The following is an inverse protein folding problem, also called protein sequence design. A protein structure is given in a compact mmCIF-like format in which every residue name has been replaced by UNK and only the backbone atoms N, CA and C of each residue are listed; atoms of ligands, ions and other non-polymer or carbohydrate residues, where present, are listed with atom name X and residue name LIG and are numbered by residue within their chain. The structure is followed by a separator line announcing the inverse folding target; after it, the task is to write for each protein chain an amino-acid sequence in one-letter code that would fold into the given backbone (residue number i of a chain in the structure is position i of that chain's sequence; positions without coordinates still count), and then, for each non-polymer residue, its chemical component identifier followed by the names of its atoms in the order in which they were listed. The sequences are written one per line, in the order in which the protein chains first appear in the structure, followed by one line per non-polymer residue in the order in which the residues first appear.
data_IF_933010285024
#
_entry.id   IF_933010285024
#
_cell.length_a   1.000
_cell.length_b   1.000
_cell.length_c   1.000
_cell.angle_alpha   90.00
_cell.angle_beta   90.00
_cell.angle_gamma   90.00
#
_symmetry.space_group_name_H-M   'P 1'
#
loop_
_entity.id
_entity.type
_entity.pdbx_description
1 polymer ?
#
# COMPACT_ATOMS: atom_id res chain seq x y z
N UNK A 1 21.08 3.71 12.15
CA UNK A 1 20.70 2.87 10.88
C UNK A 1 18.89 3.41 11.83
N UNK A 2 18.60 2.70 12.48
CA UNK A 2 17.01 2.55 13.42
C UNK A 2 16.02 3.77 12.81
N UNK A 3 16.86 4.89 12.63
CA UNK A 3 16.05 6.20 12.74
C UNK A 3 15.42 6.14 10.81
N UNK A 4 16.37 5.73 10.20
CA UNK A 4 16.36 5.69 8.45
C UNK A 4 15.30 4.40 8.16
N UNK A 5 15.41 3.39 9.46
CA UNK A 5 14.38 2.20 8.87
C UNK A 5 13.30 2.89 8.99
N UNK A 6 13.10 3.50 10.07
CA UNK A 6 11.15 3.98 10.37
C UNK A 6 11.05 5.14 9.71
N UNK A 7 11.90 5.85 8.86
CA UNK A 7 11.20 7.10 8.24
C UNK A 7 10.86 6.37 6.95
N UNK A 8 11.69 4.69 6.22
CA UNK A 8 11.30 4.64 5.12
C UNK A 8 10.20 3.41 5.68
N UNK A 9 10.09 2.80 6.50
CA UNK A 9 7.94 1.86 6.90
C UNK A 9 7.75 2.82 7.20
N UNK A 10 7.47 4.67 7.78
CA UNK A 10 6.64 5.50 7.53
C UNK A 10 5.66 6.10 6.12
N UNK A 11 7.12 6.15 5.24
CA UNK A 11 6.87 6.15 3.59
C UNK A 11 5.79 5.41 3.03
N UNK A 12 6.44 3.92 3.40
CA UNK A 12 5.79 2.76 2.93
C UNK A 12 4.03 2.71 3.68
N UNK A 13 3.62 3.02 4.81
CA UNK A 13 2.66 3.23 4.84
C UNK A 13 1.73 4.44 4.42
N UNK A 14 2.43 5.86 4.64
CA UNK A 14 1.85 6.69 3.72
C UNK A 14 1.40 6.12 2.25
N UNK A 15 2.30 5.95 1.52
CA UNK A 15 2.36 4.64 0.45
C UNK A 15 1.01 4.15 0.00
N UNK A 16 0.59 3.22 1.28
CA UNK A 16 -0.39 2.29 1.38
C UNK A 16 -1.66 3.27 1.45
N UNK A 17 -1.59 4.45 1.94
CA UNK A 17 -2.70 5.34 2.22
C UNK A 17 -3.34 6.22 1.12
N UNK A 18 -1.96 6.61 0.63
CA UNK A 18 -2.32 7.24 -0.87
C UNK A 18 -2.99 6.72 -1.76
N UNK A 19 -2.29 5.16 -2.01
CA UNK A 19 -2.70 4.39 -3.06
C UNK A 19 -4.73 4.38 -2.69
N UNK A 20 -4.95 4.04 -1.13
CA UNK A 20 -6.58 3.73 -0.88
C UNK A 20 -7.26 5.59 -1.39
N UNK A 21 -6.48 6.59 -0.65
CA UNK A 21 -7.08 7.98 -1.13
C UNK A 21 -7.29 7.83 -2.81
N UNK A 22 -6.11 7.62 -3.54
CA UNK A 22 -6.41 7.75 -5.14
C UNK A 22 -7.53 7.18 -5.58
N UNK A 23 -7.63 5.77 -5.17
CA UNK A 23 -9.36 5.05 -5.45
C UNK A 23 -10.22 5.63 -4.99
N UNK A 24 -10.41 6.33 -3.58
CA UNK A 24 -11.50 7.25 -3.38
C UNK A 24 -11.58 8.87 -4.12
N UNK A 25 -10.52 9.08 -4.37
CA UNK A 25 -10.34 10.30 -5.64
C UNK A 25 -11.69 9.85 -7.13
N UNK A 26 -10.75 8.77 -7.21
CA UNK A 26 -11.18 8.06 -8.50
C UNK A 26 -12.55 7.56 -8.14
N UNK A 27 -13.51 7.27 -7.47
CA UNK A 27 -14.97 7.31 -7.08
C UNK A 27 -15.45 8.78 -7.33
N UNK A 28 -14.82 9.78 -6.86
CA UNK A 28 -15.68 10.76 -6.31
C UNK A 28 -16.00 11.33 -7.54
N UNK A 29 -14.44 11.70 -9.09
CA UNK A 29 -15.08 11.64 -9.99
C UNK A 29 -15.74 11.16 -11.27
N UNK A 30 -16.36 9.70 -10.59
CA UNK A 30 -16.96 9.03 -11.77
C UNK A 30 -18.80 10.00 -11.40
N UNK A 31 -19.43 9.79 -11.96
CA UNK A 31 -20.24 10.33 -12.58
C UNK A 31 -21.57 9.69 -11.99
N UNK A 32 -22.70 10.40 -11.55
CA UNK A 32 -23.88 9.62 -11.36
C UNK A 32 -23.82 9.13 -9.87
N UNK A 33 -25.29 8.10 -9.94
CA UNK A 33 -25.27 8.07 -8.31
C UNK A 33 -24.24 7.16 -7.90
N UNK A 34 -23.55 6.29 -8.69
CA UNK A 34 -22.68 5.08 -8.25
C UNK A 34 -21.10 5.77 -7.63
N UNK A 35 -21.35 7.40 -7.70
CA UNK A 35 -19.73 8.17 -7.06
C UNK A 35 -20.04 7.53 -5.94
N UNK A 36 -21.08 7.71 -4.80
CA UNK A 36 -21.02 7.48 -3.69
C UNK A 36 -20.20 6.12 -3.04
N UNK A 37 -20.67 5.43 -3.88
CA UNK A 37 -20.60 4.04 -3.72
C UNK A 37 -19.26 3.29 -3.71
N UNK A 38 -18.29 4.26 -5.28
CA UNK A 38 -17.25 4.00 -5.68
C UNK A 38 -15.98 4.34 -4.71
N UNK A 39 -16.21 5.61 -4.09
CA UNK A 39 -15.62 6.33 -2.91
C UNK A 39 -15.56 5.59 -1.57
N UNK A 40 -15.96 4.48 -1.72
CA UNK A 40 -16.21 3.39 -0.46
C UNK A 40 -15.91 2.05 -1.31
N UNK A 41 -16.59 1.75 -2.09
CA UNK A 41 -16.08 0.46 -2.23
C UNK A 41 -14.80 -0.01 -2.80
N UNK A 42 -14.71 1.09 -3.74
CA UNK A 42 -13.16 0.72 -4.43
C UNK A 42 -11.66 0.82 -3.45
N UNK A 43 -11.53 1.42 -2.06
CA UNK A 43 -10.95 1.58 -1.55
C UNK A 43 -11.11 0.18 -0.59
N UNK A 44 -12.19 0.04 -0.33
CA UNK A 44 -12.44 -1.21 0.96
C UNK A 44 -12.49 -2.56 -0.14
N UNK A 45 -12.37 -2.47 -1.18
CA UNK A 45 -11.79 -3.70 -2.05
C UNK A 45 -10.78 -3.65 -2.49
N UNK A 46 -9.73 -3.35 -2.17
CA UNK A 46 -8.73 -3.26 -2.48
C UNK A 46 -8.05 -3.14 -1.08
N UNK A 47 -8.09 -2.86 0.06
CA UNK A 47 -7.96 -2.95 0.90
C UNK A 47 -8.19 -4.49 1.33
N UNK A 48 -9.24 -4.95 1.26
CA UNK A 48 -9.70 -6.58 1.01
C UNK A 48 -8.59 -7.81 0.66
N UNK A 49 -8.30 -6.67 -0.92
CA UNK A 49 -6.92 -7.98 -1.64
C UNK A 49 -6.05 -7.95 -1.01
N UNK A 50 -5.61 -6.34 -0.42
CA UNK A 50 -4.45 -6.41 0.23
C UNK A 50 -4.10 -7.07 1.56
N UNK A 51 -5.08 -6.58 2.42
CA UNK A 51 -5.37 -7.84 3.91
C UNK A 51 -5.34 -9.52 3.45
N UNK A 52 -5.96 -10.06 2.10
CA UNK A 52 -5.88 -11.06 1.89
C UNK A 52 -4.81 -12.00 1.20
N UNK A 53 -4.01 -10.87 0.79
CA UNK A 53 -2.72 -11.22 -0.26
C UNK A 53 -1.25 -10.83 0.17
N UNK A 54 -1.32 -9.30 0.62
CA UNK A 54 0.01 -8.49 0.95
C UNK A 54 0.35 -8.16 1.94
N UNK A 55 -0.25 -8.60 3.01
CA UNK A 55 -0.35 -8.27 4.59
C UNK A 55 0.53 -9.59 4.78
N UNK A 56 1.35 -9.07 5.88
CA UNK A 56 2.15 -9.61 6.73
C UNK A 56 1.96 -11.20 6.99
N UNK A 57 0.52 -11.13 7.34
CA UNK A 57 -0.38 -12.22 8.10
C UNK A 57 -1.15 -12.46 7.50
N UNK A 58 -1.03 -12.50 5.85
CA UNK A 58 -2.05 -12.63 5.30
C UNK A 58 -1.89 -14.29 4.24
N UNK A 59 -3.61 -14.45 4.86
CA UNK A 59 -4.14 -16.19 4.43
C UNK A 59 -3.43 -16.68 3.23
N UNK A 60 -3.37 -16.10 2.02
CA UNK A 60 -2.97 -16.36 1.03
C UNK A 60 -1.89 -15.52 0.62
N UNK A 61 -1.22 -14.81 1.20
CA UNK A 61 0.41 -14.42 1.06
C UNK A 61 1.28 -15.49 0.62
N UNK A 62 2.37 -15.12 -0.27
CA UNK A 62 3.33 -15.97 -0.62
C UNK A 62 4.86 -15.09 -1.35
N UNK A 63 5.58 -16.18 -2.02
CA UNK A 63 6.68 -15.47 -2.14
C UNK A 63 6.63 -14.70 -3.29
N UNK A 64 5.33 -15.07 -4.62
CA UNK A 64 5.10 -14.00 -5.36
C UNK A 64 4.02 -13.38 -5.19
N UNK A 65 2.64 -14.19 -4.58
CA UNK A 65 1.68 -13.38 -4.87
C UNK A 65 2.10 -11.75 -3.95
N UNK A 66 2.30 -11.70 -2.63
CA UNK A 66 2.64 -10.42 -2.50
C UNK A 66 3.00 -9.47 -3.28
N UNK A 67 4.02 -9.64 -3.54
CA UNK A 67 4.56 -8.32 -4.93
C UNK A 67 3.85 -8.00 -6.09
N UNK A 68 3.25 -9.49 -6.15
CA UNK A 68 2.34 -9.44 -7.25
C UNK A 68 0.90 -8.23 -6.97
N UNK A 69 -0.01 -8.25 -5.67
CA UNK A 69 -0.67 -7.92 -5.43
C UNK A 69 -0.13 -6.47 -5.13
N UNK A 70 0.85 -6.25 -5.09
CA UNK A 70 1.41 -4.62 -4.61
C UNK A 70 1.50 -4.58 -5.79
N UNK A 71 1.63 -4.57 -7.19
CA UNK A 71 1.94 -3.91 -8.53
C UNK A 71 1.17 -3.83 -9.26
N UNK A 72 0.02 -5.03 -8.48
CA UNK A 72 -1.72 -4.59 -9.49
C UNK A 72 -2.06 -2.97 -8.67
N UNK A 73 -2.25 -3.48 -7.14
CA UNK A 73 -3.02 -2.40 -6.51
C UNK A 73 -2.08 -0.82 -6.68
N UNK A 74 -1.14 -0.86 -6.65
CA UNK A 74 -0.42 0.52 -6.91
C UNK A 74 -0.15 1.02 -8.36
N UNK A 75 -0.73 -0.05 -9.47
CA UNK A 75 -0.67 0.13 -10.39
C UNK A 75 -1.87 0.78 -11.04
N UNK A 76 -2.82 0.24 -10.23
CA UNK A 76 -4.42 0.15 -10.70
C UNK A 76 -4.76 1.84 -9.99
N UNK A 77 -4.30 1.99 -8.80
CA UNK A 77 -4.38 3.38 -7.65
C UNK A 77 -3.53 4.62 -8.91
N UNK A 78 -2.25 4.31 -9.60
CA UNK A 78 -2.24 5.27 -10.52
C UNK A 78 -2.44 5.55 -11.65
N UNK A 79 -3.20 4.19 -12.38
CA UNK A 79 -4.06 4.50 -13.53
C UNK A 79 -5.26 5.13 -12.81
N UNK A 80 -6.23 4.83 -11.74
CA UNK A 80 -7.38 5.90 -11.34
C UNK A 80 -6.60 6.70 -11.32
N UNK A 81 -5.66 7.81 -10.46
CA UNK A 81 -5.15 8.85 -10.97
C UNK A 81 -5.24 9.41 -11.85
N UNK A 82 -4.69 8.73 -12.92
CA UNK A 82 -4.37 9.04 -14.17
C UNK A 82 -5.90 9.33 -15.28
N UNK A 83 -6.69 8.65 -14.94
CA UNK A 83 -7.80 8.50 -15.73
C UNK A 83 -8.66 9.92 -15.18
N UNK A 84 -8.75 10.71 -14.03
CA UNK A 84 -9.10 11.68 -13.57
C UNK A 84 -8.53 12.84 -14.32
N UNK A 85 -7.43 12.48 -15.09
CA UNK A 85 -6.17 13.80 -15.34
C UNK A 85 -5.14 14.32 -14.46
N UNK A 86 -5.25 13.56 -13.27
CA UNK A 86 -4.23 13.58 -12.01
C UNK A 86 -2.79 13.14 -12.65
N UNK A 87 -2.24 13.08 -13.83
CA UNK A 87 -1.04 12.73 -14.19
C UNK A 87 0.33 12.35 -13.67
N UNK A 88 0.68 14.05 -12.82
CA UNK A 88 1.53 14.20 -12.31
C UNK A 88 1.69 13.39 -10.51
N UNK A 89 0.42 13.30 -9.83
CA UNK A 89 0.12 12.39 -8.74
C UNK A 89 0.08 11.20 -9.47
N UNK A 90 -0.52 10.65 -10.14
CA UNK A 90 -0.58 9.13 -10.54
C UNK A 90 1.39 8.50 -11.19
N UNK A 91 1.98 9.51 -11.85
CA UNK A 91 3.86 8.92 -11.36
C UNK A 91 4.18 9.42 -10.37
N UNK A 92 3.88 10.14 -9.44
CA UNK A 92 4.30 10.57 -8.20
C UNK A 92 4.30 9.11 -7.01
N UNK A 93 2.75 9.48 -6.99
CA UNK A 93 2.43 7.21 -6.55
C UNK A 93 3.30 6.60 -7.47
N UNK A 94 3.42 6.26 -8.78
CA UNK A 94 3.98 4.76 -9.13
C UNK A 94 5.39 4.77 -8.82
N UNK A 95 6.02 5.80 -9.29
CA UNK A 95 7.62 5.82 -9.13
C UNK A 95 7.95 5.98 -7.63
N UNK A 96 7.16 6.64 -6.62
CA UNK A 96 7.18 6.59 -5.06
C UNK A 96 7.29 5.41 -4.66
N UNK A 97 6.92 4.64 -4.94
CA UNK A 97 6.09 3.19 -4.59
C UNK A 97 7.16 2.71 -4.67
N UNK A 98 7.27 2.11 -6.18
CA UNK A 98 8.64 1.63 -6.43
C UNK A 98 10.04 2.22 -6.07
N UNK A 99 10.23 3.21 -5.46
CA UNK A 99 11.23 3.76 -4.82
C UNK A 99 11.27 3.36 -3.25
N UNK A 100 10.29 3.52 -2.57
CA UNK A 100 10.25 3.52 -1.40
C UNK A 100 9.97 1.64 -1.27
N UNK A 101 9.34 1.06 -2.13
CA UNK A 101 8.91 -0.75 -1.59
C UNK A 101 10.59 -0.43 -2.12
N UNK A 102 11.09 -0.43 -2.80
CA UNK A 102 12.76 -1.06 -3.24
C UNK A 102 13.57 -0.98 -2.16
N UNK A 103 13.79 0.41 -1.20
CA UNK A 103 14.22 0.43 -0.03
C UNK A 103 13.79 -0.07 0.80
N UNK A 104 12.79 -0.26 1.33
CA UNK A 104 11.67 -1.14 2.17
C UNK A 104 12.94 -2.41 2.37
N UNK A 105 13.12 -3.06 1.09
CA UNK A 105 13.86 -4.61 1.04
C UNK A 105 15.41 -4.49 1.79
N UNK A 106 15.93 -3.55 1.59
CA UNK A 106 17.36 -3.20 2.17
C UNK A 106 17.75 -3.81 3.78
N UNK A 107 18.79 -4.54 3.58
CA UNK A 107 19.08 -5.20 4.99
C UNK A 107 18.76 -4.23 6.64
N UNK A 108 19.10 -2.86 6.48
CA UNK A 108 18.86 -2.41 7.40
C UNK A 108 17.56 -2.27 7.95
N UNK A 109 16.09 -2.09 7.22
CA UNK A 109 15.04 -2.15 6.94
C UNK A 109 14.37 -3.59 7.50
N UNK A 110 14.48 -4.19 7.17
CA UNK A 110 13.94 -5.68 7.45
C UNK A 110 14.84 -6.43 8.66
N UNK A 111 15.74 -5.59 9.26
CA UNK A 111 16.55 -6.07 10.50
C UNK A 111 15.40 -5.48 11.32
N UNK A 112 15.18 -4.22 11.59
CA UNK A 112 14.32 -3.12 12.62
C UNK A 112 12.73 -3.74 12.37
N UNK A 113 12.48 -4.33 11.18
CA UNK A 113 11.33 -4.66 10.98
C UNK A 113 10.77 -6.00 12.08
N UNK A 114 12.12 -7.38 11.61
CA UNK A 114 11.79 -8.27 12.24
C UNK A 114 12.33 -8.30 13.94
N UNK A 115 12.91 -7.20 13.93
CA UNK A 115 13.02 -6.91 15.52
C UNK A 115 11.93 -6.82 15.94
N UNK A 116 10.56 -5.57 15.39
CA UNK A 116 9.40 -5.06 16.18
C UNK A 116 8.48 -6.31 15.39
N UNK A 117 8.76 -6.80 15.29
CA UNK A 117 7.81 -8.28 15.46
C UNK A 117 7.99 -9.23 16.53
N UNK A 118 9.14 -9.95 16.64
CA UNK A 118 9.48 -10.54 17.75
C UNK A 118 9.32 -9.41 19.33
N UNK A 119 9.38 -8.66 19.02
CA UNK A 119 8.57 -7.78 20.08
C UNK A 119 6.90 -7.74 20.08
N UNK A 120 6.44 -7.88 19.21
CA UNK A 120 4.76 -7.92 19.51
C UNK A 120 4.39 -8.93 19.54
N UNK A 121 4.77 -10.65 19.18
CA UNK A 121 5.00 -11.65 19.84
C UNK A 121 5.29 -11.70 21.23
N UNK A 122 6.50 -11.25 21.44
CA UNK A 122 6.75 -11.67 22.99
C UNK A 122 5.74 -11.00 24.09
N UNK A 123 5.20 -9.90 23.40
CA UNK A 123 4.44 -9.19 24.08
C UNK A 123 2.60 -9.68 24.10
N UNK A 124 2.45 -10.27 23.24
CA UNK A 124 1.00 -11.01 23.14
C UNK A 124 1.28 -12.54 24.00
N UNK A 125 2.41 -12.75 24.19
CA UNK A 125 2.51 -14.05 25.08
C UNK A 125 2.42 -13.54 26.77
N UNK A 126 2.33 -12.67 26.77
CA UNK A 126 1.96 -12.34 28.18
C UNK A 126 0.90 -11.42 28.86
#
# INVERSE_FOLDING_TARGET
MRGFALTVLLLVFLDELAVMAAFGAWGWHTDGGLRWLLVVLAPVAAMLVWFFFASPKARYGGRLARPVVKVIVFGLGSAALWSIGAHGWALALLLGSLVVNALAQTPPVLRVLRELEAQEERRSSL
#
